data_IF_131844197816
#
_entry.id   IF_131844197816
#
_cell.length_a   1.000
_cell.length_b   1.000
_cell.length_c   1.000
_cell.angle_alpha   90.00
_cell.angle_beta   90.00
_cell.angle_gamma   90.00
#
_symmetry.space_group_name_H-M   'P 1'
#
loop_
_entity.id
_entity.type
_entity.pdbx_description
1 polymer ?
#
# COMPACT_ATOMS: atom_id res chain seq x y z
N UNK A 1 -3.95 -12.62 -9.26
CA UNK A 1 -4.12 -12.22 -7.93
C UNK A 1 -3.38 -11.40 -7.10
N UNK A 2 -3.09 -9.96 -6.70
CA UNK A 2 -2.00 -9.51 -5.80
C UNK A 2 -2.56 -9.70 -4.59
N UNK A 3 -1.38 -9.25 -3.60
CA UNK A 3 -1.31 -8.84 -2.37
C UNK A 3 -1.48 -7.58 -1.75
N UNK A 4 -1.65 -6.94 -0.78
CA UNK A 4 -1.35 -5.53 -0.46
C UNK A 4 -1.25 -5.42 0.88
N UNK A 5 0.30 -5.48 1.59
CA UNK A 5 0.54 -4.83 2.73
C UNK A 5 1.29 -3.57 3.39
N UNK A 6 2.02 -4.14 4.35
CA UNK A 6 2.54 -2.97 5.01
C UNK A 6 4.47 -2.95 4.80
N UNK A 7 5.39 -2.16 5.05
CA UNK A 7 6.46 -2.98 5.02
C UNK A 7 6.98 -1.26 5.88
N UNK A 8 7.61 -1.52 6.95
CA UNK A 8 7.73 0.09 7.82
C UNK A 8 6.81 1.24 7.50
N UNK A 9 5.62 1.04 7.48
CA UNK A 9 4.68 1.91 7.90
C UNK A 9 4.78 2.35 5.95
N UNK A 10 5.33 2.01 4.78
CA UNK A 10 5.17 2.09 3.24
C UNK A 10 4.21 1.08 2.59
N UNK A 11 3.43 1.50 1.52
CA UNK A 11 2.71 0.29 0.93
C UNK A 11 3.74 -0.66 -0.01
N UNK A 12 3.16 -2.36 0.50
CA UNK A 12 3.78 -3.29 0.03
C UNK A 12 2.79 -4.01 -0.98
N UNK A 13 3.35 -4.07 -1.98
CA UNK A 13 2.29 -4.83 -3.41
C UNK A 13 3.26 -6.18 -3.85
N UNK A 14 2.58 -7.06 -3.43
CA UNK A 14 2.98 -8.29 -4.09
C UNK A 14 1.98 -9.11 -5.23
N UNK A 15 2.55 -9.23 -6.27
CA UNK A 15 1.94 -9.62 -7.75
C UNK A 15 3.21 -10.48 -7.96
N UNK A 16 2.21 -11.78 -8.95
CA UNK A 16 3.23 -12.92 -9.25
C UNK A 16 4.41 -13.02 -9.07
N UNK A 17 5.03 -12.91 -7.51
CA UNK A 17 6.20 -12.98 -7.24
C UNK A 17 6.94 -11.88 -7.34
N UNK A 18 6.59 -10.98 -7.80
CA UNK A 18 7.34 -9.65 -7.58
C UNK A 18 6.48 -8.67 -6.49
N UNK A 19 7.52 -7.83 -5.77
CA UNK A 19 7.51 -7.08 -4.59
C UNK A 19 7.78 -5.38 -5.27
N UNK A 20 6.66 -4.75 -5.27
CA UNK A 20 6.51 -3.49 -4.81
C UNK A 20 6.61 -2.00 -3.89
N UNK A 21 7.49 -1.23 -3.52
CA UNK A 21 7.35 -0.28 -2.49
C UNK A 21 6.57 0.67 -3.20
N UNK A 22 6.04 1.18 -2.29
CA UNK A 22 4.98 2.55 -2.99
C UNK A 22 4.91 3.84 -1.64
N UNK A 23 5.38 4.89 -1.99
CA UNK A 23 6.12 5.64 -0.93
C UNK A 23 7.04 5.72 -0.14
N UNK A 24 7.36 6.66 0.51
CA UNK A 24 8.72 6.47 1.69
C UNK A 24 8.73 5.72 2.75
N UNK A 25 9.23 4.60 3.48
CA UNK A 25 8.74 4.03 4.94
C UNK A 25 8.73 5.32 5.79
N UNK A 26 7.89 5.06 6.78
CA UNK A 26 8.00 6.09 7.66
C UNK A 26 8.88 5.82 9.19
N UNK A 27 9.03 4.49 8.95
CA UNK A 27 10.06 4.16 9.95
C UNK A 27 11.47 3.79 9.67
N UNK A 28 12.50 3.69 9.90
CA UNK A 28 13.42 3.29 9.30
C UNK A 28 13.68 1.88 9.28
N UNK A 29 13.79 0.99 8.01
CA UNK A 29 13.51 -0.19 7.20
C UNK A 29 14.90 -0.49 7.08
N UNK A 30 15.16 -2.07 7.93
CA UNK A 30 16.27 -2.82 7.40
C UNK A 30 15.50 -3.42 6.27
N UNK A 31 15.73 -3.61 5.02
CA UNK A 31 14.85 -4.31 3.84
C UNK A 31 15.99 -5.90 3.90
N UNK A 32 17.30 -6.07 3.79
CA UNK A 32 17.70 -7.48 4.26
C UNK A 32 16.95 -7.97 5.35
N UNK A 33 16.92 -7.60 6.34
CA UNK A 33 15.99 -8.56 7.20
C UNK A 33 14.41 -8.78 6.70
N UNK A 34 13.93 -8.13 6.23
CA UNK A 34 12.68 -7.78 5.52
C UNK A 34 12.79 -9.13 4.41
N UNK A 35 14.06 -9.22 3.94
CA UNK A 35 14.19 -10.80 2.75
C UNK A 35 14.06 -9.62 1.39
N UNK A 36 14.75 -8.66 1.48
CA UNK A 36 14.65 -7.73 -0.06
C UNK A 36 16.53 -7.18 -0.02
N UNK A 37 16.95 -6.98 -0.62
CA UNK A 37 17.48 -6.24 -1.52
C UNK A 37 17.87 -4.90 -1.19
N UNK A 38 18.56 -4.10 -0.31
CA UNK A 38 18.92 -2.86 0.39
C UNK A 38 18.53 -1.87 -1.64
N UNK A 39 17.34 -1.15 -1.62
CA UNK A 39 17.26 -0.60 -2.77
C UNK A 39 17.88 0.95 -2.82
N UNK A 40 18.80 1.54 -1.88
CA UNK A 40 19.55 1.89 -1.74
C UNK A 40 18.45 3.62 -1.40
N UNK A 41 18.97 4.57 -1.95
CA UNK A 41 18.03 5.87 -1.61
C UNK A 41 16.77 5.93 -2.10
N UNK A 42 15.27 5.93 -1.31
CA UNK A 42 13.91 5.79 -0.97
C UNK A 42 13.58 7.32 -1.54
N UNK A 43 12.91 7.82 -2.53
CA UNK A 43 12.52 9.42 -2.46
C UNK A 43 10.73 9.12 -3.66
N UNK A 44 10.13 9.03 -2.79
CA UNK A 44 8.56 9.12 -3.40
C UNK A 44 8.30 10.13 -3.95
N UNK A 45 9.14 11.08 -3.97
CA UNK A 45 8.35 12.44 -4.62
C UNK A 45 9.87 12.48 -6.28
N UNK A 46 10.53 11.83 -6.06
CA UNK A 46 11.56 11.53 -7.32
C UNK A 46 10.43 10.47 -8.03
N UNK A 47 10.48 9.14 -7.50
CA UNK A 47 9.63 7.79 -7.88
C UNK A 47 8.62 7.77 -6.71
N UNK A 48 7.16 7.99 -7.31
CA UNK A 48 6.28 7.15 -6.74
C UNK A 48 6.26 5.92 -5.64
N UNK A 49 6.73 4.78 -6.72
CA UNK A 49 7.25 3.66 -6.18
C UNK A 49 8.69 2.96 -6.54
N UNK A 50 9.00 1.85 -5.95
CA UNK A 50 10.27 0.90 -6.70
C UNK A 50 10.12 -0.50 -6.35
N UNK A 51 10.38 -1.32 -7.53
CA UNK A 51 10.58 -2.58 -7.41
C UNK A 51 11.69 -2.89 -6.46
N UNK A 52 11.08 -3.54 -5.61
CA UNK A 52 12.69 -4.72 -4.76
C UNK A 52 12.42 -6.36 -5.44
N UNK A 53 14.21 -6.14 -5.16
CA UNK A 53 14.67 -7.67 -5.41
C UNK A 53 14.68 -8.59 -4.28
N UNK A 54 13.81 -9.49 -4.06
CA UNK A 54 13.57 -10.51 -3.27
C UNK A 54 14.82 -11.20 -3.12
N UNK A 55 15.32 -11.32 -1.92
CA UNK A 55 16.63 -12.57 -1.14
C UNK A 55 16.39 -13.70 -1.43
N UNK A 56 14.84 -14.16 -1.02
CA UNK A 56 14.50 -15.39 -1.12
C UNK A 56 12.98 -15.48 -1.18
N UNK A 57 12.30 -16.55 -0.60
CA UNK A 57 10.70 -16.35 -0.41
C UNK A 57 10.17 -15.67 0.38
N UNK A 58 9.27 -14.57 -0.01
CA UNK A 58 8.61 -13.48 1.09
C UNK A 58 7.56 -13.77 1.36
N UNK A 59 6.93 -13.70 2.40
CA UNK A 59 5.45 -14.42 2.89
C UNK A 59 4.91 -12.97 3.59
N UNK A 60 3.68 -12.12 3.18
CA UNK A 60 3.48 -11.10 3.24
C UNK A 60 2.44 -11.54 4.32
N UNK A 61 2.60 -10.76 5.52
CA UNK A 61 1.97 -11.06 7.02
C UNK A 61 0.55 -10.24 6.89
N UNK A 62 -0.47 -11.23 7.46
CA UNK A 62 -1.29 -10.70 7.32
C UNK A 62 -1.92 -9.31 8.29
N UNK A 63 -3.05 -8.83 8.60
CA UNK A 63 -4.05 -8.45 7.60
C UNK A 63 -3.16 -7.57 6.16
N UNK A 64 -3.86 -8.34 5.18
CA UNK A 64 -3.63 -7.92 3.36
C UNK A 64 -4.67 -7.36 2.82
N UNK A 65 -4.66 -6.33 1.88
CA UNK A 65 -5.49 -6.42 0.78
C UNK A 65 -5.70 -7.28 -0.34
N UNK A 66 -7.05 -7.71 -1.07
CA UNK A 66 -6.37 -8.51 -2.41
C UNK A 66 -7.47 -7.81 -3.32
N UNK A 67 -6.24 -7.54 -4.51
CA UNK A 67 -6.95 -6.69 -5.72
C UNK A 67 -6.14 -7.84 -6.94
N UNK A 68 -7.43 -7.28 -8.19
CA UNK A 68 -7.30 -8.06 -9.31
C UNK A 68 -5.81 -7.67 -9.94
N UNK A 69 -5.81 -6.35 -9.88
CA UNK A 69 -4.42 -5.60 -11.10
C UNK A 69 -3.16 -5.91 -10.53
N UNK A 70 -2.17 -6.75 -11.81
CA UNK A 70 -1.53 -7.13 -11.33
C UNK A 70 -0.12 -6.44 -12.00
N UNK A 71 1.23 -6.89 -11.03
CA UNK A 71 2.28 -5.95 -12.14
C UNK A 71 2.71 -4.54 -11.74
N UNK A 72 3.81 -3.67 -12.65
CA UNK A 72 3.50 -2.42 -12.35
C UNK A 72 2.42 -1.60 -12.53
N UNK A 73 1.50 -1.77 -13.31
CA UNK A 73 -0.12 -1.40 -13.36
C UNK A 73 -0.66 -1.25 -11.81
N UNK A 74 -0.48 -2.01 -11.09
CA UNK A 74 -0.86 -2.30 -9.06
C UNK A 74 0.00 -1.13 -8.62
N UNK A 75 1.20 -1.67 -8.39
CA UNK A 75 2.14 -0.55 -8.16
C UNK A 75 1.93 1.32 -8.28
N UNK A 76 1.40 1.46 -9.59
CA UNK A 76 0.99 2.62 -10.15
C UNK A 76 -0.62 2.87 -9.87
N UNK A 77 -1.32 2.13 -9.50
CA UNK A 77 -3.00 2.81 -9.38
C UNK A 77 -2.72 3.12 -7.56
N UNK A 78 -1.84 1.86 -7.08
CA UNK A 78 -1.60 2.30 -5.27
C UNK A 78 -1.27 3.70 -4.87
N UNK A 79 -0.30 3.57 -5.61
CA UNK A 79 0.55 5.02 -5.81
C UNK A 79 -0.73 6.49 -6.33
N UNK A 80 -1.20 6.33 -7.35
CA UNK A 80 -2.24 7.26 -7.67
C UNK A 80 -3.50 7.46 -6.39
N UNK A 81 -3.75 6.27 -5.82
CA UNK A 81 -5.20 6.16 -4.89
C UNK A 81 -4.34 6.41 -3.07
N UNK A 82 -3.66 6.26 -2.72
CA UNK A 82 -3.01 6.13 -1.85
C UNK A 82 -1.78 6.93 -1.34
N UNK A 83 -1.35 7.25 -2.41
CA UNK A 83 -0.19 8.24 -2.10
C UNK A 83 -0.55 9.81 -1.72
N UNK A 84 -0.07 10.62 -0.90
CA UNK A 84 -0.35 12.15 -0.09
C UNK A 84 1.37 12.36 -0.42
N UNK A 85 1.34 12.92 -1.66
CA UNK A 85 2.64 13.40 -0.68
C UNK A 85 2.93 14.75 -0.37
N UNK A 86 2.45 15.26 0.70
CA UNK A 86 2.31 16.45 2.03
C UNK A 86 1.76 15.66 3.07
N UNK A 87 1.20 14.60 3.09
CA UNK A 87 0.39 14.36 3.92
C UNK A 87 0.27 12.83 4.68
N UNK A 88 1.56 12.37 5.43
CA UNK A 88 1.63 10.92 5.68
C UNK A 88 0.51 10.08 6.24
N UNK A 89 0.04 11.55 7.94
CA UNK A 89 -1.24 10.67 8.21
C UNK A 89 -2.43 10.22 7.63
N UNK A 90 -2.50 11.06 6.62
CA UNK A 90 -3.65 10.96 5.81
C UNK A 90 -4.01 9.49 5.18
N UNK A 91 -2.36 9.55 4.50
CA UNK A 91 -2.30 7.87 3.39
C UNK A 91 -2.60 6.77 4.88
N UNK A 92 -2.38 7.23 6.22
CA UNK A 92 -2.90 6.23 7.06
C UNK A 92 -4.16 5.89 7.41
N UNK A 93 -5.05 6.85 7.32
CA UNK A 93 -6.45 7.18 7.54
C UNK A 93 -6.88 6.40 6.11
N UNK A 94 -6.60 6.86 4.65
CA UNK A 94 -6.90 6.01 3.69
C UNK A 94 -6.62 4.44 3.67
N UNK A 95 -5.56 3.87 4.54
CA UNK A 95 -5.18 2.59 4.46
C UNK A 95 -5.52 1.57 5.68
N UNK A 96 -6.51 2.71 6.63
CA UNK A 96 -7.53 2.25 8.15
C UNK A 96 -8.72 1.97 7.07
N UNK A 97 -9.00 2.92 6.55
CA UNK A 97 -10.46 2.78 5.70
C UNK A 97 -10.48 1.60 5.01
N UNK A 98 -9.53 1.20 4.19
CA UNK A 98 -9.64 0.09 3.49
C UNK A 98 -9.22 -1.10 4.04
N UNK A 99 -8.90 -1.32 5.17
CA UNK A 99 -8.84 -2.28 5.70
C UNK A 99 -10.05 -2.51 6.80
N UNK A 100 -10.96 -1.68 7.64
CA UNK A 100 -11.99 -1.68 7.79
C UNK A 100 -12.70 -0.75 7.46
N UNK A 101 -13.65 -1.22 6.80
CA UNK A 101 -14.70 0.09 5.65
C UNK A 101 -15.08 0.29 7.17
N UNK A 102 -15.89 -0.37 7.74
CA UNK A 102 -16.78 -0.53 8.86
C UNK A 102 -16.85 0.08 9.87
N UNK A 103 -15.61 1.00 10.50
CA UNK A 103 -15.37 1.53 11.07
C UNK A 103 -15.31 0.87 12.59
N UNK A 104 -15.88 -0.25 12.57
CA UNK A 104 -16.07 -0.72 13.75
C UNK A 104 -14.74 -1.54 14.36
N UNK A 105 -13.57 -0.84 15.61
CA UNK A 105 -12.41 -1.21 15.85
C UNK A 105 -12.60 -2.83 16.49
N UNK A 106 -12.97 -3.54 15.50
CA UNK A 106 -12.55 -5.18 15.43
C UNK A 106 -11.54 -4.81 14.94
N UNK A 107 -10.36 -5.28 14.98
CA UNK A 107 -8.91 -5.48 14.29
C UNK A 107 -9.18 -7.03 13.61
N UNK A 108 -9.39 -6.72 12.31
CA UNK A 108 -9.51 -7.68 11.44
C UNK A 108 -9.57 -8.87 10.95
N UNK A 109 -9.70 -10.09 12.13
CA UNK A 109 -8.95 -11.15 12.59
C UNK A 109 -7.89 -11.39 11.23
N UNK A 110 -6.68 -11.27 11.49
CA UNK A 110 -5.72 -11.86 10.68
C UNK A 110 -6.29 -12.17 9.22
N UNK A 111 -7.30 -11.57 8.41
CA UNK A 111 -8.08 -12.42 7.35
C UNK A 111 -7.76 -10.76 6.39
N UNK A 112 -7.76 -11.72 5.08
CA UNK A 112 -7.46 -11.01 3.72
C UNK A 112 -8.86 -9.98 3.33
N UNK A 113 -8.54 -8.59 3.41
CA UNK A 113 -9.65 -7.91 2.96
C UNK A 113 -10.13 -7.83 1.25
N UNK A 114 -10.91 -8.06 1.08
CA UNK A 114 -11.73 -8.02 -0.44
C UNK A 114 -11.54 -6.60 -1.01
N UNK A 115 -10.31 -5.90 -1.55
CA UNK A 115 -10.25 -4.56 -1.92
C UNK A 115 -10.00 -4.24 -4.22
N UNK A 116 -10.56 -5.69 -4.39
CA UNK A 116 -11.09 -5.67 -6.11
C UNK A 116 -11.49 -3.97 -6.84
N UNK A 117 -12.49 -3.72 -5.60
CA UNK A 117 -13.36 -2.65 -5.85
C UNK A 117 -12.53 -1.21 -6.15
N UNK A 118 -11.51 -1.35 -5.34
CA UNK A 118 -10.53 -0.51 -5.36
C UNK A 118 -9.86 -0.07 -6.83
N UNK A 119 -9.89 -0.95 -7.67
CA UNK A 119 -9.44 -0.83 -9.14
C UNK A 119 -10.05 -0.60 -10.28
N UNK A 120 -11.39 -1.00 -9.35
CA UNK A 120 -12.69 -0.50 -10.51
C UNK A 120 -13.28 0.76 -10.26
N UNK A 121 -13.64 1.08 -8.99
CA UNK A 121 -14.03 2.56 -8.42
C UNK A 121 -13.51 3.79 -9.25
N UNK A 122 -14.23 4.79 -10.30
CA UNK A 122 -13.72 5.71 -10.87
C UNK A 122 -12.80 7.07 -10.09
N UNK A 123 -12.26 7.19 -10.80
CA UNK A 123 -10.85 8.14 -10.49
C UNK A 123 -11.31 9.06 -9.81
N UNK A 124 -12.62 10.01 -10.39
CA UNK A 124 -13.51 10.88 -9.65
C UNK A 124 -14.05 10.75 -8.58
N UNK A 125 -14.77 9.84 -7.98
CA UNK A 125 -15.55 9.00 -6.89
C UNK A 125 -14.20 9.01 -6.28
N UNK A 126 -13.40 8.15 -6.72
CA UNK A 126 -11.89 7.67 -5.42
C UNK A 126 -11.96 9.67 -4.43
N UNK A 127 -11.92 10.60 -5.35
CA UNK A 127 -11.14 11.99 -5.19
C UNK A 127 -11.78 12.56 -4.33
N UNK A 128 -13.20 12.21 -4.10
CA UNK A 128 -14.46 13.00 -3.43
C UNK A 128 -13.61 12.12 -1.73
N UNK A 129 -13.43 10.86 -2.28
CA UNK A 129 -13.25 9.91 -0.43
C UNK A 129 -12.15 10.26 -0.56
N UNK A 130 -10.88 10.93 -0.90
CA UNK A 130 -9.51 11.25 -0.02
C UNK A 130 -10.10 13.07 0.03
N UNK A 131 -10.80 13.16 -0.85
CA UNK A 131 -11.31 15.10 0.07
C UNK A 131 -11.64 14.98 1.31
N UNK A 132 -12.71 13.58 1.48
CA UNK A 132 -13.79 13.88 2.74
C UNK A 132 -12.38 13.37 3.90
N UNK A 133 -11.58 12.80 3.68
CA UNK A 133 -10.64 12.19 4.78
C UNK A 133 -9.39 13.19 4.77
N UNK A 134 -9.21 13.99 3.78
CA UNK A 134 -8.54 14.94 4.06
C UNK A 134 -8.92 16.20 4.59
N UNK A 135 -10.40 16.51 4.67
CA UNK A 135 -10.92 17.31 5.30
C UNK A 135 -11.59 17.02 6.96
N UNK A 136 -11.21 16.12 7.65
CA UNK A 136 -11.37 15.27 8.52
C UNK A 136 -10.00 15.59 9.71
N UNK A 137 -10.04 16.94 9.36
CA UNK A 137 -8.36 17.50 10.55
C UNK A 137 -8.80 17.38 11.93
#
# INVERSE_FOLDING_TARGET
MARVGRLAGAILAETGGEFYLVGNTKEPCDFEAAGFESPGEIDALKKRYIKLAPLGAIELGAPYLKLEVEGEALAALLAERLLIERNASVSDRLWRLLMDPSGQDEDPAGEAVDARWLGEIPAPLWGIVRDTVLRCL
#
